data_IF_207586732930
#
_entry.id   IF_207586732930
#
_cell.length_a   1.000
_cell.length_b   1.000
_cell.length_c   1.000
_cell.angle_alpha   90.00
_cell.angle_beta   90.00
_cell.angle_gamma   90.00
#
_symmetry.space_group_name_H-M   'P 1'
#
loop_
_entity.id
_entity.type
_entity.pdbx_description
1 polymer ?
#
# COMPACT_ATOMS: atom_id res chain seq x y z
N UNK A 1 6.26 0.55 16.00
CA UNK A 1 5.03 0.96 15.75
C UNK A 1 3.80 0.08 14.11
N UNK A 2 4.16 -0.97 13.80
CA UNK A 2 3.68 -1.88 12.45
C UNK A 2 2.78 -2.62 13.35
N UNK A 3 2.71 -3.28 14.47
CA UNK A 3 2.70 -4.58 14.88
C UNK A 3 0.70 -4.04 15.29
N UNK A 4 0.07 -3.34 15.34
CA UNK A 4 -1.26 -3.18 15.38
C UNK A 4 -2.34 -3.55 13.99
N UNK A 5 -1.57 -2.49 13.37
CA UNK A 5 -2.42 -3.37 11.89
C UNK A 5 -2.25 -4.51 11.39
N UNK A 6 -1.37 -4.89 11.90
CA UNK A 6 -1.35 -6.33 11.03
C UNK A 6 -2.36 -7.17 11.86
N UNK A 7 -2.35 -7.10 13.33
CA UNK A 7 -2.52 -8.01 14.28
C UNK A 7 -4.93 -8.07 13.72
N UNK A 8 -5.25 -6.85 13.26
CA UNK A 8 -6.67 -6.66 13.52
C UNK A 8 -7.13 -7.37 12.33
N UNK A 9 -6.24 -7.47 10.89
CA UNK A 9 -6.20 -8.06 9.28
C UNK A 9 -6.41 -9.39 9.81
N UNK A 10 -5.18 -10.18 10.58
CA UNK A 10 -4.71 -10.80 10.73
C UNK A 10 -6.09 -11.73 11.69
N UNK A 11 -6.43 -11.75 12.25
CA UNK A 11 -7.56 -12.31 13.28
C UNK A 11 -8.83 -12.16 12.40
N UNK A 12 -9.27 -11.13 11.96
CA UNK A 12 -10.01 -11.49 11.16
C UNK A 12 -9.67 -12.21 9.39
N UNK A 13 -8.72 -12.27 9.02
CA UNK A 13 -8.62 -13.32 8.42
C UNK A 13 -8.80 -14.94 8.59
N UNK A 14 -7.89 -14.99 9.84
CA UNK A 14 -8.22 -16.19 10.37
C UNK A 14 -9.90 -16.21 10.87
N UNK A 15 -10.45 -15.35 11.18
CA UNK A 15 -11.79 -16.03 11.48
C UNK A 15 -12.73 -16.02 10.14
N UNK A 16 -12.41 -15.32 9.05
CA UNK A 16 -12.60 -15.68 7.57
C UNK A 16 -12.79 -16.87 7.36
N UNK A 17 -11.65 -17.84 7.28
CA UNK A 17 -11.37 -19.11 7.21
C UNK A 17 -11.65 -19.93 8.04
N UNK A 18 -12.27 -19.81 9.37
CA UNK A 18 -12.78 -20.64 10.24
C UNK A 18 -14.46 -20.37 9.83
N UNK A 19 -15.11 -19.73 9.65
CA UNK A 19 -16.87 -19.38 9.50
C UNK A 19 -16.69 -20.31 7.77
N UNK A 20 -15.80 -19.76 7.25
CA UNK A 20 -15.91 -20.71 5.59
C UNK A 20 -15.82 -22.12 5.59
N UNK A 21 -14.55 -22.70 7.14
CA UNK A 21 -15.05 -24.54 7.17
C UNK A 21 -16.30 -24.51 8.11
N UNK A 22 -16.33 -23.84 8.88
CA UNK A 22 -17.85 -23.81 9.64
C UNK A 22 -19.38 -24.07 8.92
N UNK A 23 -18.93 -23.55 7.63
CA UNK A 23 -20.08 -23.24 6.78
C UNK A 23 -20.12 -24.41 5.47
N UNK A 24 -18.84 -25.42 5.75
CA UNK A 24 -18.64 -26.64 5.01
C UNK A 24 -18.97 -27.85 6.22
N UNK A 25 -18.57 -27.37 6.72
CA UNK A 25 -19.14 -28.59 7.76
C UNK A 25 -20.61 -28.71 8.82
N UNK A 26 -21.11 -27.67 8.00
CA UNK A 26 -23.10 -27.68 8.61
C UNK A 26 -22.61 -27.19 10.13
N UNK A 27 -21.73 -26.93 10.97
CA UNK A 27 -21.63 -26.09 11.90
C UNK A 27 -22.04 -24.52 11.94
N UNK A 28 -22.26 -24.12 13.30
CA UNK A 28 -22.94 -22.64 13.50
C UNK A 28 -21.78 -21.73 13.11
N UNK A 29 -22.41 -20.12 12.81
CA UNK A 29 -21.17 -19.58 12.60
C UNK A 29 -20.16 -18.73 14.04
N UNK A 30 -19.18 -19.23 14.29
CA UNK A 30 -18.42 -19.03 15.23
C UNK A 30 -18.86 -16.99 15.32
N UNK A 31 -18.78 -17.02 16.91
CA UNK A 31 -19.32 -15.28 17.76
C UNK A 31 -18.21 -14.80 17.79
N UNK A 32 -18.07 -14.12 16.84
CA UNK A 32 -16.80 -13.07 16.92
C UNK A 32 -17.05 -11.59 16.32
N UNK A 33 -16.57 -10.25 16.81
CA UNK A 33 -16.44 -8.88 16.78
C UNK A 33 -16.27 -8.81 15.25
N UNK A 34 -15.56 -9.60 14.30
CA UNK A 34 -15.32 -9.46 12.96
C UNK A 34 -16.58 -9.82 11.97
N UNK A 35 -17.28 -10.71 12.57
CA UNK A 35 -18.49 -11.60 11.87
C UNK A 35 -19.18 -10.99 10.59
N UNK A 36 -19.33 -9.38 11.20
CA UNK A 36 -20.03 -8.75 10.47
C UNK A 36 -19.67 -8.65 9.23
N UNK A 37 -18.11 -8.40 9.03
CA UNK A 37 -17.47 -8.00 8.15
C UNK A 37 -17.21 -8.77 6.84
N UNK A 38 -17.49 -10.16 7.09
CA UNK A 38 -17.40 -10.93 6.75
C UNK A 38 -18.67 -11.74 5.95
N UNK A 39 -18.50 -10.98 4.17
CA UNK A 39 -19.99 -11.78 3.39
C UNK A 39 -19.61 -12.89 3.28
N UNK A 40 -20.46 -13.77 3.02
CA UNK A 40 -20.69 -15.09 2.30
C UNK A 40 -21.58 -14.97 1.05
N UNK A 41 -21.06 -15.57 -0.21
CA UNK A 41 -22.17 -15.33 -1.40
C UNK A 41 -22.09 -16.61 -2.30
N UNK A 42 -23.01 -16.88 -2.79
CA UNK A 42 -23.15 -18.37 -3.68
C UNK A 42 -22.38 -17.54 -4.91
N UNK A 43 -21.58 -18.62 -5.86
CA UNK A 43 -21.30 -18.43 -7.25
C UNK A 43 -22.37 -18.97 -8.27
N UNK A 44 -22.01 -18.68 -9.27
CA UNK A 44 -23.23 -19.09 -10.23
C UNK A 44 -22.98 -20.87 -10.29
N UNK A 45 -22.21 -21.49 -9.69
CA UNK A 45 -21.97 -22.70 -9.82
C UNK A 45 -22.07 -23.23 -8.91
N UNK A 46 -22.76 -22.17 -7.44
CA UNK A 46 -23.51 -22.64 -6.30
C UNK A 46 -21.96 -22.86 -4.97
N UNK A 47 -21.14 -22.23 -5.24
CA UNK A 47 -19.70 -22.18 -4.52
C UNK A 47 -19.67 -21.45 -3.51
N UNK A 48 -19.83 -21.74 -2.35
CA UNK A 48 -19.82 -20.51 -1.35
C UNK A 48 -18.13 -19.85 -1.53
N UNK A 49 -18.48 -18.26 -1.58
CA UNK A 49 -17.23 -17.67 -1.68
C UNK A 49 -17.50 -16.72 -0.67
N UNK A 50 -16.72 -16.16 0.07
CA UNK A 50 -16.34 -15.18 1.41
C UNK A 50 -15.35 -14.05 0.82
N UNK A 51 -15.89 -12.96 1.13
CA UNK A 51 -15.34 -11.84 1.13
C UNK A 51 -14.85 -11.12 2.65
N UNK A 52 -13.90 -10.68 3.01
CA UNK A 52 -13.84 -9.83 4.14
C UNK A 52 -13.78 -8.65 4.03
N UNK A 53 -14.63 -7.22 4.23
CA UNK A 53 -14.59 -6.16 4.00
C UNK A 53 -14.54 -5.39 5.55
N UNK A 54 -13.39 -5.29 5.97
CA UNK A 54 -13.05 -4.51 7.20
C UNK A 54 -13.03 -2.90 7.26
N UNK A 55 -13.67 -2.59 7.35
CA UNK A 55 -13.44 -0.36 7.14
C UNK A 55 -12.37 -0.45 7.84
N UNK A 56 -11.63 0.66 7.04
CA UNK A 56 -10.31 1.41 7.43
C UNK A 56 -10.77 1.87 9.37
N UNK A 57 -11.42 2.54 9.64
CA UNK A 57 -11.74 3.13 11.23
C UNK A 57 -11.33 1.56 12.04
N UNK A 58 -11.73 0.38 11.73
CA UNK A 58 -11.70 -1.12 12.37
C UNK A 58 -10.48 -1.75 11.95
N UNK A 59 -9.91 -1.34 10.87
CA UNK A 59 -8.82 -2.21 10.79
C UNK A 59 -7.41 -1.30 11.51
N UNK A 60 -7.83 0.45 11.65
CA UNK A 60 -6.70 1.47 12.63
C UNK A 60 -7.05 1.62 13.60
N UNK A 61 -8.44 0.61 14.35
CA UNK A 61 -8.54 1.06 15.55
C UNK A 61 -7.14 0.55 16.79
N UNK A 62 -6.87 2.18 17.00
CA UNK A 62 -4.86 1.98 17.73
C UNK A 62 -4.08 3.42 17.11
N UNK A 63 -4.47 3.94 15.76
CA UNK A 63 -3.88 4.88 15.15
C UNK A 63 -4.52 6.55 14.90
N UNK A 64 -4.09 7.68 14.74
CA UNK A 64 -4.32 8.53 14.89
C UNK A 64 -4.79 8.89 13.40
N UNK A 65 -6.22 9.51 12.59
CA UNK A 65 -6.51 10.04 11.75
C UNK A 65 -5.41 10.43 10.49
N UNK A 66 -5.15 9.77 9.39
CA UNK A 66 -5.00 10.76 7.54
C UNK A 66 -5.51 10.99 7.27
N UNK A 67 -6.12 12.49 7.12
CA UNK A 67 -7.37 13.12 6.07
C UNK A 67 -5.96 13.35 5.37
N UNK A 68 -6.25 13.22 3.89
CA UNK A 68 -5.86 14.37 2.96
C UNK A 68 -6.53 13.95 1.83
N UNK A 69 -7.51 14.44 0.93
CA UNK A 69 -8.33 14.44 -0.42
C UNK A 69 -7.75 14.70 -1.36
N UNK A 70 -7.73 14.03 -2.72
CA UNK A 70 -7.31 14.44 -3.68
C UNK A 70 -7.43 15.57 -4.80
N UNK A 71 -6.38 16.24 -5.09
CA UNK A 71 -6.22 16.95 -6.44
C UNK A 71 -7.81 17.33 -7.08
N UNK A 72 -7.71 19.48 -7.46
CA UNK A 72 -7.50 20.01 -8.24
C UNK A 72 -8.16 21.38 -8.89
N UNK A 73 -7.50 21.75 -9.50
CA UNK A 73 -7.77 23.34 -10.31
C UNK A 73 -7.58 24.81 -9.73
N UNK A 74 -7.48 25.40 -10.33
CA UNK A 74 -8.08 27.24 -10.28
C UNK A 74 -7.18 28.15 -9.82
N UNK A 75 -6.82 28.61 -10.65
CA UNK A 75 -6.17 29.93 -10.45
C UNK A 75 -6.33 30.94 -9.83
N UNK A 76 -5.58 32.06 -9.46
CA UNK A 76 -5.76 33.62 -9.21
C UNK A 76 -5.77 34.25 -7.46
N UNK A 77 -4.72 34.41 -7.15
CA UNK A 77 -4.48 35.86 -6.80
C UNK A 77 -4.38 35.77 -5.07
N UNK A 78 -4.03 37.01 -4.40
CA UNK A 78 -4.11 37.59 -3.13
C UNK A 78 -3.49 37.14 -1.56
N UNK A 79 -2.84 37.44 -0.56
CA UNK A 79 -2.51 36.72 0.77
C UNK A 79 -3.38 37.00 1.74
N UNK A 80 -3.36 36.05 2.60
CA UNK A 80 -3.83 35.51 4.07
C UNK A 80 -4.01 37.21 4.87
N UNK A 81 -4.91 37.29 5.21
CA UNK A 81 -4.37 38.23 6.44
C UNK A 81 -4.16 37.16 7.79
N UNK A 82 -2.96 37.65 8.30
CA UNK A 82 -2.50 37.39 9.50
C UNK A 82 -2.99 36.82 10.53
N UNK A 83 -2.55 35.45 11.16
CA UNK A 83 -3.57 34.98 12.57
C UNK A 83 -3.23 35.50 13.97
N UNK A 84 -4.06 35.65 14.48
CA UNK A 84 -3.73 36.41 15.67
C UNK A 84 -3.09 36.24 17.27
N UNK A 85 -2.27 35.51 16.51
CA UNK A 85 -1.02 35.24 17.53
C UNK A 85 0.84 36.01 17.55
N UNK A 86 0.85 37.21 17.45
CA UNK A 86 1.51 37.75 17.88
C UNK A 86 1.88 38.07 19.23
N UNK A 87 2.48 37.46 19.88
CA UNK A 87 3.73 37.47 21.01
C UNK A 87 4.37 36.64 21.79
N UNK A 88 5.14 36.12 21.08
CA UNK A 88 6.57 35.22 21.85
C UNK A 88 7.74 35.26 20.61
N UNK A 89 8.70 35.75 21.68
CA UNK A 89 10.03 36.10 20.96
C UNK A 89 10.89 35.52 20.04
N UNK A 90 10.56 35.75 18.41
CA UNK A 90 11.40 34.60 17.68
C UNK A 90 13.14 35.07 18.14
N UNK A 91 13.90 33.99 19.12
CA UNK A 91 15.63 33.95 18.87
C UNK A 91 15.63 33.19 17.23
N UNK A 92 16.34 33.80 16.31
CA UNK A 92 16.61 32.93 15.15
C UNK A 92 17.72 31.96 14.98
N UNK A 93 16.76 31.00 15.27
CA UNK A 93 17.40 29.45 15.04
C UNK A 93 17.56 29.71 13.80
N UNK A 94 18.81 30.06 13.08
CA UNK A 94 19.91 29.87 12.43
C UNK A 94 19.41 28.46 11.18
N UNK A 95 19.70 28.45 10.01
CA UNK A 95 19.59 27.41 9.33
C UNK A 95 20.67 26.46 8.92
N UNK A 96 21.47 26.31 10.28
CA UNK A 96 22.83 25.65 10.30
C UNK A 96 23.04 24.00 10.88
N UNK A 97 22.05 23.96 11.53
CA UNK A 97 22.06 22.16 12.07
C UNK A 97 20.98 21.08 11.68
N UNK A 98 20.44 21.05 10.79
CA UNK A 98 19.50 20.10 10.36
C UNK A 98 20.42 19.07 10.03
N UNK A 99 20.69 17.78 10.81
CA UNK A 99 21.18 17.32 10.48
C UNK A 99 20.76 16.39 9.44
N UNK A 100 21.62 16.27 8.49
CA UNK A 100 21.65 15.72 6.87
C UNK A 100 20.89 14.37 6.56
N UNK A 101 20.24 13.76 8.24
CA UNK A 101 20.69 11.85 7.85
C UNK A 101 19.05 11.79 7.83
N UNK A 102 18.00 12.40 7.53
CA UNK A 102 16.50 12.21 7.64
C UNK A 102 16.61 11.18 6.10
N UNK A 103 17.05 9.85 6.16
CA UNK A 103 16.68 9.47 4.76
C UNK A 103 15.75 9.36 4.49
N UNK A 104 15.18 10.10 3.32
CA UNK A 104 13.82 10.11 2.56
C UNK A 104 14.23 8.50 2.36
N UNK A 105 12.66 7.79 2.25
CA UNK A 105 12.89 6.80 1.79
C UNK A 105 12.26 6.50 -0.09
N UNK A 106 13.05 8.02 -0.63
CA UNK A 106 13.01 7.70 -1.62
C UNK A 106 14.27 7.51 -2.92
N UNK A 107 15.42 7.20 -1.44
CA UNK A 107 17.00 6.60 -1.94
C UNK A 107 16.90 5.22 -1.56
N UNK A 108 15.51 4.20 -1.63
CA UNK A 108 16.40 2.76 -2.48
C UNK A 108 17.19 2.81 -3.46
N UNK A 109 18.51 2.89 -3.21
CA UNK A 109 19.79 2.70 -4.71
C UNK A 109 19.39 1.13 -5.46
N UNK A 110 19.09 1.75 -6.10
CA UNK A 110 19.09 0.70 -7.04
C UNK A 110 20.10 -0.36 -7.02
N UNK A 111 19.66 -1.48 -6.60
CA UNK A 111 20.62 -3.03 -6.76
C UNK A 111 21.10 -3.29 -8.22
N UNK A 112 21.09 -2.51 -9.61
CA UNK A 112 20.95 -2.90 -10.68
C UNK A 112 20.02 -2.54 -11.71
N UNK A 113 20.57 -2.89 -13.21
CA UNK A 113 19.35 -2.47 -14.48
C UNK A 113 18.84 -3.92 -15.24
N UNK A 114 18.13 -4.09 -15.36
CA UNK A 114 17.68 -5.14 -16.45
C UNK A 114 16.75 -4.50 -17.44
N UNK A 115 17.01 -5.16 -18.95
CA UNK A 115 16.38 -5.32 -19.67
C UNK A 115 15.20 -5.83 -20.04
N UNK A 116 14.18 -5.34 -20.16
CA UNK A 116 12.93 -6.48 -20.87
C UNK A 116 12.96 -7.18 -21.94
N UNK A 117 12.69 -8.27 -22.00
CA UNK A 117 12.85 -9.37 -23.27
C UNK A 117 11.58 -9.80 -23.85
N UNK A 118 10.66 -9.91 -23.03
CA UNK A 118 9.14 -9.82 -23.10
C UNK A 118 8.04 -8.89 -22.83
N UNK A 119 7.37 -8.57 -23.45
CA UNK A 119 6.06 -7.85 -23.21
C UNK A 119 5.20 -8.04 -21.92
N UNK A 120 4.69 -7.74 -21.29
CA UNK A 120 4.15 -7.69 -19.87
C UNK A 120 2.87 -6.99 -19.69
N UNK A 121 1.66 -6.97 -19.25
CA UNK A 121 0.52 -6.22 -18.81
C UNK A 121 0.28 -6.25 -17.76
N UNK A 122 -0.08 -5.10 -16.31
CA UNK A 122 -0.01 -5.35 -15.04
C UNK A 122 -1.26 -5.85 -15.25
N UNK A 123 -1.53 -6.79 -13.93
CA UNK A 123 -2.92 -7.22 -13.87
C UNK A 123 -3.75 -6.78 -12.78
N UNK A 124 -2.63 -5.77 -11.99
CA UNK A 124 -2.69 -5.23 -10.40
C UNK A 124 -1.93 -3.92 -10.23
N UNK A 125 -2.93 -3.01 -9.64
CA UNK A 125 -2.10 -2.04 -9.55
C UNK A 125 -0.71 -1.62 -9.27
N UNK A 126 0.04 -2.35 -8.30
CA UNK A 126 1.12 -2.21 -7.89
C UNK A 126 1.79 -2.77 -9.00
N UNK A 127 1.87 -3.38 -9.53
CA UNK A 127 2.05 -4.22 -10.92
C UNK A 127 3.03 -3.33 -12.49
N UNK A 128 4.42 -3.41 -12.63
CA UNK A 128 4.83 -2.62 -14.10
C UNK A 128 4.14 -3.44 -15.45
N UNK A 129 3.69 -2.02 -16.23
CA UNK A 129 3.48 -2.75 -17.77
C UNK A 129 4.79 -2.70 -17.84
N UNK A 130 5.44 -3.81 -18.92
CA UNK A 130 6.88 -3.44 -19.27
C UNK A 130 6.43 -4.24 -20.88
N UNK A 131 7.67 -3.30 -21.93
CA UNK A 131 7.59 -3.60 -23.02
C UNK A 131 9.11 -3.78 -23.50
N UNK A 132 9.12 -4.51 -24.28
CA UNK A 132 10.56 -5.57 -24.79
C UNK A 132 10.95 -3.97 -25.40
N UNK A 133 12.19 -4.35 -24.49
CA UNK A 133 13.33 -2.97 -25.03
C UNK A 133 13.80 -2.22 -23.66
N UNK A 134 12.58 -1.97 -22.76
CA UNK A 134 12.68 -1.28 -21.43
C UNK A 134 13.58 -1.60 -20.50
N UNK A 135 14.23 -0.33 -20.17
CA UNK A 135 15.05 -0.16 -18.73
C UNK A 135 14.69 -0.14 -17.49
N UNK A 136 14.94 -1.15 -16.64
CA UNK A 136 14.25 -0.79 -15.59
C UNK A 136 15.73 -0.95 -14.39
N UNK A 137 14.99 -0.32 -13.16
CA UNK A 137 16.04 0.03 -12.02
C UNK A 137 15.69 -0.95 -11.01
N UNK A 138 16.56 -1.54 -10.77
CA UNK A 138 15.74 -2.68 -9.71
C UNK A 138 16.21 -2.65 -8.60
N UNK A 139 15.04 -2.32 -7.89
CA UNK A 139 15.07 -2.01 -5.98
C UNK A 139 15.86 -3.17 -5.24
N UNK A 140 14.90 -3.96 -5.46
CA UNK A 140 14.89 -5.62 -4.50
C UNK A 140 14.02 -6.51 -5.43
N UNK A 141 14.52 -7.78 -4.67
CA UNK A 141 14.35 -9.07 -5.40
C UNK A 141 13.58 -10.05 -4.56
N UNK A 142 12.61 -9.99 -4.68
CA UNK A 142 11.62 -11.26 -3.68
C UNK A 142 11.97 -12.81 -4.46
N UNK A 143 12.00 -13.64 -3.53
CA UNK A 143 12.41 -15.18 -3.53
C UNK A 143 11.54 -15.34 -4.77
N UNK A 144 10.04 -15.04 -4.64
CA UNK A 144 9.07 -15.70 -5.17
C UNK A 144 8.87 -15.83 -7.14
N UNK A 145 10.37 -14.75 -7.58
CA UNK A 145 9.87 -14.42 -8.70
C UNK A 145 9.82 -13.31 -9.37
N UNK A 146 8.98 -12.42 -8.32
CA UNK A 146 8.98 -11.14 -8.61
C UNK A 146 10.19 -9.91 -8.21
N UNK A 147 10.27 -9.08 -9.01
CA UNK A 147 11.63 -8.04 -8.77
C UNK A 147 10.72 -6.68 -8.92
N UNK A 148 10.96 -5.71 -7.60
CA UNK A 148 10.47 -4.56 -7.72
C UNK A 148 11.35 -3.83 -8.35
N UNK A 149 11.09 -2.38 -8.88
CA UNK A 149 11.81 -1.72 -9.64
C UNK A 149 11.07 -0.63 -10.23
N UNK A 150 11.86 0.49 -10.88
CA UNK A 150 11.03 1.57 -11.13
C UNK A 150 11.26 1.78 -13.11
N UNK A 151 10.16 2.13 -13.69
CA UNK A 151 10.51 2.61 -15.03
C UNK A 151 9.58 3.75 -15.54
N UNK A 152 9.79 4.68 -15.81
CA UNK A 152 9.29 5.93 -16.22
C UNK A 152 8.51 6.63 -15.18
N UNK A 153 9.39 6.36 -13.60
CA UNK A 153 9.06 7.04 -12.66
C UNK A 153 7.72 6.75 -11.82
N UNK A 154 7.35 5.31 -12.56
CA UNK A 154 6.29 4.51 -12.15
C UNK A 154 7.24 3.50 -11.25
N UNK A 155 6.79 2.95 -9.92
CA UNK A 155 7.21 1.99 -9.34
C UNK A 155 6.59 0.79 -9.03
N UNK A 156 6.91 -0.01 -8.94
CA UNK A 156 5.73 -1.56 -9.37
C UNK A 156 6.34 -2.91 -9.11
N UNK A 157 5.92 -4.18 -8.79
CA UNK A 157 6.49 -5.23 -9.24
C UNK A 157 6.21 -5.36 -10.71
N UNK A 158 7.07 -7.23 -11.08
CA UNK A 158 7.37 -7.33 -12.52
C UNK A 158 8.00 -8.66 -12.50
N UNK A 159 7.64 -9.42 -13.17
CA UNK A 159 8.34 -10.68 -12.89
C UNK A 159 9.54 -10.87 -13.59
N UNK A 160 10.27 -11.46 -12.94
CA UNK A 160 12.39 -11.55 -13.40
C UNK A 160 12.44 -12.59 -14.54
N UNK A 161 11.52 -13.43 -14.88
CA UNK A 161 11.76 -14.08 -15.92
C UNK A 161 11.19 -13.29 -17.58
N UNK A 162 10.79 -12.17 -16.91
CA UNK A 162 10.77 -11.50 -18.79
C UNK A 162 11.70 -10.64 -18.53
N UNK A 163 13.22 -10.35 -17.78
CA UNK A 163 14.00 -9.72 -17.80
C UNK A 163 15.30 -10.22 -18.04
N UNK A 164 16.72 -9.54 -18.66
CA UNK A 164 18.14 -10.00 -18.45
C UNK A 164 18.42 -8.74 -17.84
N UNK A 165 19.58 -9.14 -16.71
CA UNK A 165 20.08 -8.55 -15.65
C UNK A 165 21.84 -7.83 -17.00
N UNK A 166 21.51 -5.90 -16.97
CA UNK A 166 22.50 -5.75 -17.75
C UNK A 166 24.16 -5.44 -16.70
#
# INVERSE_FOLDING_TARGET
>A
MQVTFTLNFLEASHLKINTALSVINGQSKPNHRFVQYIETLKDKQGIPTSTLRLPLNVALEGGTSYIATSNSTGSVEHSPPVSPFDDFDQEEFSDDEFDNNYEYPGSVGSTGQCRVMYDYSANADDELDIKLGDIINVYTRQPDGWWQGELHGKVGIFPANYVEEI
#
